data_IF_780701369742
#
_entry.id   IF_780701369742
#
_cell.length_a   1.000
_cell.length_b   1.000
_cell.length_c   1.000
_cell.angle_alpha   90.00
_cell.angle_beta   90.00
_cell.angle_gamma   90.00
#
_symmetry.space_group_name_H-M   'P 1'
#
loop_
_entity.id
_entity.type
_entity.pdbx_description
1 polymer ?
#
# COMPACT_ATOMS: atom_id res chain seq x y z
N UNK A 1 10.92 21.15 -17.21
CA UNK A 1 10.24 20.20 -16.77
C UNK A 1 10.13 19.84 -15.59
N UNK A 2 8.75 19.83 -15.25
CA UNK A 2 8.02 19.87 -13.88
C UNK A 2 8.41 18.73 -13.37
N UNK A 3 9.14 19.01 -11.89
CA UNK A 3 9.26 17.80 -10.86
C UNK A 3 8.50 16.95 -10.72
N UNK A 4 8.82 15.98 -10.41
CA UNK A 4 7.96 13.94 -10.15
C UNK A 4 6.73 14.22 -9.53
N UNK A 5 7.22 15.18 -8.25
CA UNK A 5 6.12 15.07 -6.89
C UNK A 5 5.70 16.73 -7.14
N UNK A 6 5.93 17.56 -8.03
CA UNK A 6 5.28 18.97 -7.93
C UNK A 6 3.63 19.22 -7.29
N UNK A 7 2.70 17.64 -7.53
CA UNK A 7 1.67 17.90 -7.17
C UNK A 7 1.06 17.76 -6.06
N UNK A 8 2.61 17.41 -4.85
CA UNK A 8 2.04 17.59 -3.65
C UNK A 8 2.59 18.62 -2.98
N UNK A 9 1.29 19.34 -2.03
CA UNK A 9 1.91 21.17 -1.57
C UNK A 9 2.41 20.75 -0.23
N UNK A 10 2.99 19.89 -0.04
CA UNK A 10 3.85 19.97 1.41
C UNK A 10 5.41 19.42 0.55
N UNK A 11 6.42 20.72 0.54
CA UNK A 11 8.06 20.68 0.22
C UNK A 11 8.18 19.69 1.36
N UNK A 12 8.56 19.08 2.49
CA UNK A 12 9.47 18.46 3.13
C UNK A 12 8.97 16.77 2.43
N UNK A 13 7.79 16.77 2.13
CA UNK A 13 7.29 15.10 1.47
C UNK A 13 7.86 14.90 0.57
N UNK A 14 7.84 16.49 -0.45
CA UNK A 14 8.41 16.11 -1.63
C UNK A 14 9.88 16.02 -1.99
N UNK A 15 10.86 17.04 -1.14
CA UNK A 15 12.42 16.26 -1.45
C UNK A 15 12.64 15.45 -0.23
N UNK A 16 11.76 14.70 0.45
CA UNK A 16 11.95 13.08 1.08
C UNK A 16 11.98 12.00 -0.33
N UNK A 17 10.58 12.12 -1.10
CA UNK A 17 10.37 11.47 -2.27
C UNK A 17 11.54 11.42 -3.10
N UNK A 18 11.90 12.30 -3.46
CA UNK A 18 12.94 12.72 -4.50
C UNK A 18 13.97 12.22 -3.49
N UNK A 19 14.66 12.10 -2.30
CA UNK A 19 15.57 11.63 -2.03
C UNK A 19 15.68 10.31 -1.68
N UNK A 20 14.62 9.63 -1.82
CA UNK A 20 14.34 7.54 -1.69
C UNK A 20 14.51 7.18 -3.43
N UNK A 21 13.66 8.55 -3.87
CA UNK A 21 13.44 8.36 -5.55
C UNK A 21 15.04 7.95 -5.99
N UNK A 22 15.77 8.75 -5.61
CA UNK A 22 17.27 9.03 -5.84
C UNK A 22 18.45 7.76 -5.22
N UNK A 23 17.60 7.82 -4.00
CA UNK A 23 18.92 6.36 -3.20
C UNK A 23 18.41 5.24 -4.08
N UNK A 24 17.42 4.70 -4.38
CA UNK A 24 16.75 3.98 -5.29
C UNK A 24 17.53 3.34 -6.90
N UNK A 25 17.41 4.40 -7.45
CA UNK A 25 18.28 4.89 -8.71
C UNK A 25 20.03 4.90 -8.76
N UNK A 26 20.38 5.29 -7.66
CA UNK A 26 21.42 4.91 -6.98
C UNK A 26 22.10 4.00 -6.86
N UNK A 27 21.58 3.43 -6.06
CA UNK A 27 22.07 1.15 -5.77
C UNK A 27 21.46 1.16 -7.03
N UNK A 28 20.59 1.01 -8.15
CA UNK A 28 20.86 0.54 -8.82
C UNK A 28 21.95 0.85 -9.98
N UNK A 29 22.61 2.00 -10.40
CA UNK A 29 23.46 2.25 -11.19
C UNK A 29 24.76 1.41 -10.45
N UNK A 30 24.82 1.99 -9.09
CA UNK A 30 25.97 1.07 -8.55
C UNK A 30 25.88 -0.47 -8.66
N UNK A 31 24.64 -1.08 -8.84
CA UNK A 31 24.67 -2.38 -8.79
C UNK A 31 25.36 -2.79 -10.06
N UNK A 32 25.08 -1.92 -11.22
CA UNK A 32 25.35 -2.13 -12.92
C UNK A 32 26.64 -1.88 -12.94
N UNK A 33 27.10 -0.36 -12.03
CA UNK A 33 28.60 -0.46 -11.95
C UNK A 33 29.99 -1.40 -11.48
N UNK A 34 29.48 -1.93 -10.68
CA UNK A 34 30.04 -3.12 -9.31
C UNK A 34 29.75 -4.49 -10.31
N UNK A 35 29.41 -4.58 -11.31
CA UNK A 35 28.52 -5.84 -12.09
C UNK A 35 28.13 -7.10 -11.39
N UNK A 36 27.25 -6.76 -10.17
CA UNK A 36 27.03 -7.21 -9.29
C UNK A 36 25.68 -8.39 -9.36
N UNK A 37 26.72 -9.62 -9.14
CA UNK A 37 25.79 -10.88 -9.50
C UNK A 37 25.23 -11.37 -7.91
N UNK A 38 23.97 -12.71 -8.47
CA UNK A 38 23.88 -13.36 -7.78
C UNK A 38 23.34 -12.72 -6.02
N UNK A 39 23.64 -13.16 -4.83
CA UNK A 39 23.13 -12.80 -3.55
C UNK A 39 23.40 -11.40 -3.04
N UNK A 40 24.50 -10.48 -3.52
CA UNK A 40 24.64 -9.24 -3.66
C UNK A 40 23.71 -8.10 -4.35
N UNK A 41 23.33 -8.76 -6.08
CA UNK A 41 22.05 -8.10 -6.67
C UNK A 41 20.89 -8.24 -5.98
N UNK A 42 20.62 -9.59 -4.99
CA UNK A 42 19.40 -9.34 -4.26
C UNK A 42 19.42 -8.41 -3.41
N UNK A 43 20.48 -7.84 -2.64
CA UNK A 43 21.01 -7.42 -1.43
C UNK A 43 19.85 -6.00 -2.25
N UNK A 44 20.83 -5.58 -3.03
CA UNK A 44 20.15 -4.17 -4.37
C UNK A 44 18.96 -4.01 -4.73
N UNK A 45 18.50 -5.01 -5.10
CA UNK A 45 16.66 -5.48 -5.10
C UNK A 45 16.15 -5.34 -3.97
N UNK A 46 16.44 -5.93 -2.91
CA UNK A 46 15.31 -5.44 -1.38
C UNK A 46 15.55 -4.19 -1.48
N UNK A 47 16.87 -3.66 -1.10
CA UNK A 47 17.07 -1.96 -0.82
C UNK A 47 15.57 -1.41 -2.26
N UNK A 48 16.00 -1.78 -3.43
CA UNK A 48 14.79 -1.11 -4.41
C UNK A 48 13.41 -1.29 -3.83
N UNK A 49 13.37 -2.33 -3.71
CA UNK A 49 11.84 -2.71 -3.04
C UNK A 49 11.29 -1.83 -2.02
N UNK A 50 12.18 -1.75 -1.44
CA UNK A 50 11.91 -0.79 -0.22
C UNK A 50 11.65 0.36 -0.41
N UNK A 51 12.20 0.84 -1.45
CA UNK A 51 12.31 2.57 -0.98
C UNK A 51 11.46 2.38 -2.22
N UNK A 52 10.74 1.91 -3.60
CA UNK A 52 9.84 2.45 -3.89
C UNK A 52 7.83 1.55 -3.87
N UNK A 53 8.46 0.99 -2.65
CA UNK A 53 6.98 0.52 -1.94
C UNK A 53 6.94 1.84 -0.57
N UNK A 54 7.64 2.38 -0.45
CA UNK A 54 7.53 3.02 0.94
C UNK A 54 7.30 4.94 0.18
N UNK A 55 7.76 5.20 -1.39
CA UNK A 55 7.19 6.37 -2.12
C UNK A 55 5.83 5.98 -2.11
N UNK A 56 5.36 4.92 -2.84
CA UNK A 56 3.46 4.73 -3.07
C UNK A 56 3.21 5.19 -2.38
N UNK A 57 3.39 4.39 -1.04
CA UNK A 57 2.76 4.53 0.69
C UNK A 57 2.30 5.81 0.75
N UNK A 58 3.82 6.38 0.87
CA UNK A 58 3.80 8.00 1.12
C UNK A 58 2.83 8.89 0.86
N UNK A 59 3.14 8.43 -0.73
CA UNK A 59 2.08 9.22 -1.52
C UNK A 59 0.51 8.87 -1.54
N UNK A 60 0.46 7.54 -1.14
CA UNK A 60 -1.44 7.23 -1.25
C UNK A 60 -1.88 7.97 0.61
N UNK A 61 -1.04 8.01 1.66
CA UNK A 61 -1.70 8.28 2.59
C UNK A 61 -1.19 9.58 2.57
N UNK A 62 -0.59 10.18 2.05
CA UNK A 62 -0.57 11.53 2.16
C UNK A 62 -1.71 11.96 1.60
N UNK A 63 -2.15 11.45 0.70
CA UNK A 63 -3.12 12.22 -0.45
C UNK A 63 -4.63 11.67 0.56
N UNK A 64 -4.83 10.37 1.18
CA UNK A 64 -6.20 9.88 1.51
C UNK A 64 -6.18 10.88 3.33
N UNK A 65 -5.32 11.11 3.67
CA UNK A 65 -5.31 12.24 5.16
C UNK A 65 -5.12 14.00 4.87
N UNK A 66 -4.69 13.95 4.01
CA UNK A 66 -4.71 15.70 3.80
C UNK A 66 -5.72 15.99 2.90
N UNK A 67 -5.66 15.58 1.93
CA UNK A 67 -6.09 16.12 0.51
C UNK A 67 -8.22 15.09 0.86
N UNK A 68 -8.24 14.00 1.18
CA UNK A 68 -9.21 13.27 0.90
C UNK A 68 -10.43 12.35 2.65
N UNK A 69 -9.28 13.46 3.33
CA UNK A 69 -10.20 13.39 4.64
C UNK A 69 -11.30 12.72 5.53
N UNK A 70 -12.41 13.55 4.42
CA UNK A 70 -13.48 13.51 4.53
C UNK A 70 -14.48 12.86 3.66
N UNK A 71 -13.83 11.76 2.39
CA UNK A 71 -14.38 11.01 1.71
C UNK A 71 -14.76 9.64 2.46
N UNK A 72 -16.09 9.17 2.11
CA UNK A 72 -16.35 8.06 2.40
C UNK A 72 -15.56 6.96 2.38
N UNK A 73 -14.95 6.58 1.73
CA UNK A 73 -13.87 5.64 1.70
C UNK A 73 -13.02 5.52 2.81
N UNK A 74 -12.40 6.88 2.77
CA UNK A 74 -11.46 6.99 4.25
C UNK A 74 -11.93 6.70 5.71
N UNK A 75 -13.27 7.47 5.43
CA UNK A 75 -14.13 7.66 6.68
C UNK A 75 -14.08 6.11 7.02
N UNK A 76 -14.28 5.48 6.25
CA UNK A 76 -15.32 3.66 6.73
C UNK A 76 -13.57 2.83 6.66
N UNK A 77 -12.89 3.13 6.88
CA UNK A 77 -11.33 2.61 7.14
C UNK A 77 -10.89 3.36 8.54
N UNK A 78 -11.25 4.25 8.66
CA UNK A 78 -11.08 5.12 9.99
C UNK A 78 -11.91 4.75 11.45
N UNK A 79 -13.18 3.90 10.86
CA UNK A 79 -14.13 3.89 11.95
C UNK A 79 -14.69 2.26 11.87
N UNK A 80 -14.41 1.52 13.11
CA UNK A 80 -14.56 0.26 13.38
C UNK A 80 -15.70 0.27 14.28
N UNK A 81 -16.67 -0.84 14.32
CA UNK A 81 -17.67 -0.85 15.22
C UNK A 81 -16.91 -2.04 16.74
N UNK A 82 -16.96 -1.22 17.60
CA UNK A 82 -16.33 -2.14 18.59
C UNK A 82 -17.41 -2.15 19.77
N UNK A 83 -17.44 -3.13 20.80
CA UNK A 83 -18.10 -3.62 21.76
C UNK A 83 -17.45 -3.44 22.77
N UNK A 84 -18.37 -1.62 23.89
CA UNK A 84 -18.01 -1.32 24.93
C UNK A 84 -18.76 -2.20 26.31
N UNK A 85 -18.43 -2.65 27.16
CA UNK A 85 -19.43 -3.00 28.24
C UNK A 85 -19.70 -1.90 28.95
N UNK A 86 -21.27 -2.55 29.26
CA UNK A 86 -22.21 -1.40 29.36
C UNK A 86 -21.59 -0.92 30.95
N UNK A 87 -21.67 -0.24 31.43
CA UNK A 87 -21.36 0.53 32.39
C UNK A 87 -22.93 1.06 33.51
N UNK A 88 -23.45 0.84 32.88
CA UNK A 88 -25.20 1.41 33.33
C UNK A 88 -25.94 0.21 34.20
N UNK A 89 -25.37 -1.11 33.81
CA UNK A 89 -25.73 -2.01 34.43
C UNK A 89 -25.18 -2.40 35.56
N UNK A 90 -25.75 -2.36 36.78
CA UNK A 90 -24.75 -2.43 38.04
C UNK A 90 -24.03 -3.83 38.14
N UNK A 91 -23.10 -3.76 38.73
CA UNK A 91 -21.87 -4.68 38.79
C UNK A 91 -22.40 -6.36 39.48
N UNK A 92 -23.46 -6.12 39.94
CA UNK A 92 -24.69 -7.43 40.45
C UNK A 92 -25.30 -8.45 39.65
N UNK A 93 -25.26 -7.85 38.26
CA UNK A 93 -26.56 -8.98 37.14
C UNK A 93 -24.99 -9.93 36.68
N UNK A 94 -24.67 -10.78 37.01
CA UNK A 94 -24.10 -12.02 36.29
C UNK A 94 -25.03 -12.87 35.46
N UNK A 95 -25.01 -13.13 34.42
CA UNK A 95 -25.31 -14.06 33.27
C UNK A 95 -24.81 -15.06 32.95
N UNK A 96 -24.77 -16.50 32.74
CA UNK A 96 -24.31 -17.76 32.05
C UNK A 96 -25.18 -18.07 31.11
N UNK A 97 -24.33 -18.80 29.91
CA UNK A 97 -25.24 -19.26 28.89
C UNK A 97 -25.53 -21.07 29.83
N UNK A 98 -26.69 -21.34 30.20
CA UNK A 98 -26.86 -23.01 31.10
C UNK A 98 -26.08 -23.98 29.98
N UNK A 99 -25.31 -23.96 28.80
CA UNK A 99 -25.21 -25.35 28.23
C UNK A 99 -23.97 -24.54 28.11
N UNK A 100 -23.06 -23.48 28.08
CA UNK A 100 -21.45 -23.46 27.87
C UNK A 100 -20.77 -23.11 29.30
N UNK A 101 -22.08 -23.25 29.90
CA UNK A 101 -21.42 -21.99 31.64
C UNK A 101 -20.31 -20.90 31.25
N UNK A 102 -20.54 -20.53 30.03
CA UNK A 102 -19.88 -18.89 29.60
C UNK A 102 -20.46 -17.81 30.55
N UNK A 103 -19.73 -16.69 30.28
CA UNK A 103 -20.30 -15.54 31.15
C UNK A 103 -21.00 -14.65 30.04
N UNK A 104 -21.92 -14.24 30.50
CA UNK A 104 -22.91 -13.02 29.32
C UNK A 104 -22.31 -11.66 29.62
N UNK A 105 -21.31 -11.16 28.92
CA UNK A 105 -21.13 -9.64 29.06
C UNK A 105 -22.84 -8.79 28.25
N UNK A 106 -22.95 -7.88 28.71
CA UNK A 106 -23.98 -6.94 27.89
C UNK A 106 -22.99 -6.04 27.38
N UNK A 107 -23.15 -5.42 25.78
CA UNK A 107 -21.89 -4.46 25.81
C UNK A 107 -22.81 -3.30 24.75
N UNK A 108 -22.20 -2.18 25.23
CA UNK A 108 -23.25 -1.32 23.60
C UNK A 108 -22.03 -1.31 22.88
N UNK A 109 -22.71 -0.83 21.49
CA UNK A 109 -21.88 -0.62 20.29
C UNK A 109 -21.48 0.92 20.79
N UNK A 110 -20.30 1.18 20.35
CA UNK A 110 -19.12 2.11 19.79
C UNK A 110 -18.45 2.24 18.66
N UNK A 111 -18.60 3.36 17.93
CA UNK A 111 -17.24 3.48 17.13
C UNK A 111 -16.45 4.45 17.65
N UNK A 112 -15.51 3.59 16.95
CA UNK A 112 -14.25 4.09 17.77
C UNK A 112 -12.86 3.97 16.41
N UNK A 113 -12.06 5.37 16.43
CA UNK A 113 -11.63 5.83 15.67
C UNK A 113 -9.79 5.08 15.50
N UNK A 114 -10.09 4.50 14.48
CA UNK A 114 -8.30 3.31 14.54
C UNK A 114 -7.87 4.43 14.10
N UNK A 115 -6.23 3.96 15.20
CA UNK A 115 -4.84 5.10 14.60
C UNK A 115 -4.60 4.92 13.16
N UNK A 116 -4.03 5.13 12.36
CA UNK A 116 -3.67 5.74 11.04
C UNK A 116 -2.38 4.93 10.78
N UNK A 117 -1.87 4.18 11.88
CA UNK A 117 -0.64 3.15 11.99
C UNK A 117 -1.30 1.77 11.42
N UNK A 118 -2.59 1.84 12.36
CA UNK A 118 -2.79 0.54 12.67
C UNK A 118 -3.59 -0.09 11.62
N UNK A 119 -4.32 1.11 10.86
CA UNK A 119 -5.18 0.27 9.29
C UNK A 119 -3.78 -0.09 8.39
N UNK A 120 -4.50 -1.45 7.82
CA UNK A 120 -3.73 -2.17 6.67
C UNK A 120 -3.04 -1.37 5.62
N UNK A 121 -2.35 -1.66 4.97
CA UNK A 121 -2.00 -0.94 3.26
C UNK A 121 -3.14 -1.18 2.42
N UNK A 122 -3.75 -2.49 2.28
CA UNK A 122 -4.34 -3.08 1.56
C UNK A 122 -5.59 -2.46 1.68
N UNK A 123 -6.19 -2.00 2.82
CA UNK A 123 -7.19 -1.16 3.21
C UNK A 123 -7.41 0.52 2.26
N UNK A 124 -5.87 0.76 2.44
CA UNK A 124 -5.69 2.20 2.17
C UNK A 124 -5.82 2.16 0.51
N UNK A 125 -5.10 1.21 0.11
CA UNK A 125 -4.95 1.56 -1.11
C UNK A 125 -6.35 0.81 -2.07
N UNK A 126 -7.13 0.17 -1.06
CA UNK A 126 -8.92 0.02 -1.61
C UNK A 126 -9.25 1.14 -1.58
N UNK A 127 -9.03 2.19 -0.50
CA UNK A 127 -9.81 3.58 -0.46
C UNK A 127 -8.94 4.52 -1.20
N UNK A 128 -8.25 4.48 -1.75
CA UNK A 128 -7.81 5.00 -2.95
C UNK A 128 -8.30 4.92 -4.39
N UNK A 129 -8.52 3.87 -4.44
CA UNK A 129 -9.37 3.22 -5.78
C UNK A 129 -10.62 3.26 -5.48
N UNK A 130 -11.44 3.10 -4.68
CA UNK A 130 -12.54 3.56 -4.65
C UNK A 130 -12.81 5.48 -4.70
N UNK A 131 -11.94 6.23 -3.51
CA UNK A 131 -11.62 7.41 -4.50
C UNK A 131 -11.69 7.76 -6.01
N UNK A 132 -10.69 6.74 -6.72
CA UNK A 132 -10.90 7.04 -8.32
C UNK A 132 -9.79 7.65 -8.79
N UNK A 133 -8.64 7.66 -7.50
CA UNK A 133 -7.17 8.64 -7.61
C UNK A 133 -5.76 7.49 -8.19
N UNK A 134 -6.27 6.33 -7.95
CA UNK A 134 -5.66 4.88 -8.26
C UNK A 134 -6.42 4.16 -9.30
N UNK A 135 -6.07 3.26 -10.25
CA UNK A 135 -5.78 2.42 -11.13
C UNK A 135 -6.60 1.20 -9.97
N UNK A 136 -7.47 -0.13 -10.30
CA UNK A 136 -7.23 -1.31 -9.74
C UNK A 136 -6.39 -2.26 -10.10
N UNK A 137 -5.94 -2.15 -11.27
CA UNK A 137 -4.60 -2.62 -11.43
C UNK A 137 -3.38 -2.41 -10.56
N UNK A 138 -3.15 -1.15 -10.85
CA UNK A 138 -2.12 -0.76 -10.45
C UNK A 138 -2.01 -0.84 -8.53
N UNK A 139 -3.51 -0.88 -8.19
CA UNK A 139 -3.39 -1.08 -6.79
C UNK A 139 -3.06 -2.62 -6.63
N UNK A 140 -3.51 -3.64 -7.32
CA UNK A 140 -3.39 -4.82 -6.96
C UNK A 140 -1.39 -5.12 -7.04
N UNK A 141 -0.92 -4.28 -8.12
CA UNK A 141 0.43 -4.13 -8.10
C UNK A 141 1.32 -3.58 -6.97
N UNK A 142 0.43 -2.60 -6.58
CA UNK A 142 1.32 -1.59 -5.22
C UNK A 142 0.94 -2.56 -3.80
N UNK A 143 0.27 -2.85 -3.40
CA UNK A 143 -0.24 -3.73 -2.57
C UNK A 143 1.26 -5.19 -2.84
N UNK A 144 1.28 -5.52 -3.99
CA UNK A 144 2.13 -6.68 -3.84
C UNK A 144 3.76 -6.16 -3.48
N UNK A 145 3.89 -4.89 -4.09
CA UNK A 145 4.86 -4.54 -3.69
C UNK A 145 5.18 -3.63 -2.29
N UNK A 146 4.10 -3.65 -1.51
CA UNK A 146 4.35 -3.39 -0.05
C UNK A 146 4.45 -5.02 0.28
N UNK A 147 3.89 -5.78 0.34
CA UNK A 147 3.70 -7.47 0.82
C UNK A 147 5.09 -7.55 0.46
N UNK A 148 5.78 -7.89 -0.56
CA UNK A 148 6.90 -8.04 -1.19
C UNK A 148 8.24 -7.08 -0.24
N UNK A 149 8.00 -6.02 0.25
CA UNK A 149 8.86 -4.95 1.33
C UNK A 149 8.55 -5.64 2.53
N UNK A 150 7.46 -6.28 3.06
CA UNK A 150 7.16 -6.90 4.64
C UNK A 150 7.67 -8.11 4.36
N UNK A 151 7.61 -9.04 3.30
CA UNK A 151 8.63 -10.16 3.09
C UNK A 151 10.03 -10.21 3.40
N UNK A 152 10.98 -9.13 3.70
CA UNK A 152 12.15 -9.07 3.89
C UNK A 152 13.30 -9.07 4.93
N UNK A 153 11.68 -8.99 6.24
CA UNK A 153 11.72 -9.67 7.53
C UNK A 153 11.96 -11.40 7.41
N UNK A 154 13.26 -11.99 7.66
CA UNK A 154 13.59 -13.04 7.93
C UNK A 154 12.88 -14.06 7.81
N UNK A 155 12.03 -13.76 9.32
CA UNK A 155 11.51 -14.83 9.09
C UNK A 155 9.82 -15.01 8.32
N UNK A 156 9.31 -13.71 8.25
CA UNK A 156 8.61 -13.71 6.53
C UNK A 156 9.27 -14.14 5.14
N UNK A 157 10.17 -14.06 4.55
CA UNK A 157 10.85 -14.69 3.88
C UNK A 157 11.34 -16.26 3.83
N UNK A 158 11.28 -16.41 5.16
CA UNK A 158 11.22 -18.27 5.00
C UNK A 158 10.18 -18.77 5.13
N UNK A 159 9.14 -18.08 5.64
CA UNK A 159 7.42 -18.30 5.90
C UNK A 159 7.42 -18.84 4.12
N UNK A 160 7.15 -17.49 3.30
CA UNK A 160 6.89 -17.22 1.92
C UNK A 160 7.32 -17.58 0.96
N UNK A 161 9.03 -18.11 1.02
CA UNK A 161 9.93 -18.48 0.05
C UNK A 161 9.90 -17.19 -0.57
N UNK A 162 10.03 -16.11 -0.76
CA UNK A 162 9.92 -14.96 -1.10
C UNK A 162 11.14 -14.80 -2.17
N UNK A 163 11.01 -15.57 -3.82
CA UNK A 163 12.11 -14.71 -4.53
C UNK A 163 12.18 -13.47 -4.98
N UNK A 164 13.39 -12.56 -4.44
CA UNK A 164 13.55 -11.02 -4.89
C UNK A 164 13.96 -11.34 -6.25
N UNK A 165 13.32 -10.75 -7.34
CA UNK A 165 13.35 -10.88 -8.62
C UNK A 165 13.78 -9.50 -9.19
N UNK A 166 14.64 -9.19 -9.75
CA UNK A 166 15.00 -7.87 -10.37
C UNK A 166 13.44 -7.55 -11.33
N UNK A 167 13.34 -8.33 -11.55
CA UNK A 167 12.10 -7.74 -12.41
C UNK A 167 10.96 -7.43 -11.44
N UNK A 168 10.28 -7.34 -10.19
CA UNK A 168 9.51 -7.18 -9.48
C UNK A 168 10.43 -5.41 -8.98
N UNK A 169 11.46 -5.59 -9.11
CA UNK A 169 12.10 -4.14 -8.39
C UNK A 169 11.72 -3.13 -10.41
N UNK A 170 12.20 -4.00 -11.38
CA UNK A 170 12.03 -2.48 -12.76
C UNK A 170 10.65 -2.84 -12.53
N UNK A 171 9.43 -3.46 -12.56
CA UNK A 171 8.64 -3.08 -12.64
C UNK A 171 7.69 -2.08 -11.54
N UNK A 172 8.20 -1.92 -10.38
CA UNK A 172 7.65 -1.18 -9.25
C UNK A 172 8.27 0.27 -9.59
N UNK A 173 9.28 0.26 -10.43
CA UNK A 173 10.47 1.69 -10.98
C UNK A 173 9.53 2.32 -11.96
N UNK A 174 9.16 1.36 -13.06
CA UNK A 174 7.96 1.30 -14.28
C UNK A 174 7.02 2.21 -13.80
N UNK A 175 6.32 1.55 -12.90
CA UNK A 175 4.91 1.62 -12.21
C UNK A 175 4.92 3.23 -11.99
N UNK A 176 6.15 3.65 -11.15
CA UNK A 176 6.27 4.80 -10.53
C UNK A 176 5.78 6.07 -11.10
N UNK A 177 5.92 6.40 -13.28
CA UNK A 177 5.70 7.30 -13.84
C UNK A 177 4.40 7.34 -13.86
N UNK A 178 3.85 6.44 -14.52
CA UNK A 178 1.98 6.60 -14.95
C UNK A 178 1.44 6.79 -13.67
N UNK A 179 2.08 6.25 -11.88
CA UNK A 179 0.97 6.49 -11.19
C UNK A 179 1.21 8.08 -10.80
N UNK A 180 2.57 8.76 -10.98
CA UNK A 180 2.45 9.98 -10.54
C UNK A 180 1.83 11.40 -11.43
N UNK A 181 1.96 10.81 -12.93
CA UNK A 181 1.30 11.04 -14.02
C UNK A 181 -0.19 10.81 -13.82
N UNK A 182 -1.22 9.73 -13.21
CA UNK A 182 -2.00 9.66 -13.01
C UNK A 182 -2.35 10.35 -12.14
N UNK A 183 -2.22 10.45 -10.71
CA UNK A 183 -2.45 11.08 -9.70
C UNK A 183 -2.14 12.85 -10.46
N UNK A 184 -1.75 13.37 -10.70
CA UNK A 184 -1.52 14.63 -11.43
C UNK A 184 -2.37 15.16 -11.78
N UNK A 185 -3.02 14.09 -13.27
CA UNK A 185 -4.18 14.36 -13.94
C UNK A 185 -5.43 14.37 -13.32
N UNK A 186 -5.27 13.41 -12.43
CA UNK A 186 -6.71 13.14 -11.40
C UNK A 186 -6.98 14.31 -10.24
N UNK A 187 -5.81 14.66 -9.68
CA UNK A 187 -6.17 15.67 -8.85
C UNK A 187 -6.35 17.41 -9.79
N UNK A 188 -5.99 17.48 -11.04
CA UNK A 188 -6.48 18.50 -11.99
C UNK A 188 -7.65 18.25 -12.41
N UNK A 189 -8.41 17.18 -12.76
CA UNK A 189 -10.00 17.22 -13.75
C UNK A 189 -10.50 15.99 -12.73
N UNK A 190 -10.49 15.65 -11.70
CA UNK A 190 -11.64 14.61 -11.06
C UNK A 190 -11.53 13.45 -11.80
N UNK A 191 -10.55 13.12 -12.92
CA UNK A 191 -11.00 11.57 -13.44
C UNK A 191 -9.73 11.44 -13.87
N UNK A 192 -9.41 10.23 -13.38
CA UNK A 192 -7.86 9.12 -13.69
C UNK A 192 -7.56 9.35 -15.14
N UNK A 193 -6.18 10.19 -15.73
CA UNK A 193 -6.34 9.81 -17.17
C UNK A 193 -5.96 8.20 -17.72
N UNK A 194 -5.65 8.48 -19.08
CA UNK A 194 -5.67 6.71 -19.26
C UNK A 194 -3.97 6.50 -19.58
N UNK A 195 -3.47 7.68 -18.90
CA UNK A 195 -1.73 7.38 -18.66
C UNK A 195 -1.68 6.88 -17.01
N UNK A 196 -2.41 6.95 -16.14
CA UNK A 196 -2.41 6.44 -14.92
C UNK A 196 -3.24 4.96 -14.96
N UNK A 197 -4.08 4.15 -15.85
CA UNK A 197 -4.75 3.22 -16.12
C UNK A 197 -3.88 2.48 -16.96
N UNK A 198 -3.64 1.11 -15.89
CA UNK A 198 -2.60 -0.24 -16.20
C UNK A 198 -3.87 -0.39 -17.15
N UNK A 199 -3.36 -0.63 -18.53
CA UNK A 199 -4.44 -2.12 -19.53
C UNK A 199 -3.80 -3.33 -18.96
N UNK A 200 -4.90 -4.02 -18.89
CA UNK A 200 -4.80 -5.44 -17.98
C UNK A 200 -3.95 -5.65 -19.54
N UNK A 201 -2.94 -6.68 -18.93
CA UNK A 201 -1.96 -7.72 -19.43
C UNK A 201 -3.13 -8.84 -19.63
N UNK A 202 -3.04 -9.05 -21.44
CA UNK A 202 -4.08 -10.30 -22.50
C UNK A 202 -3.28 -11.30 -21.29
N UNK A 203 -4.13 -12.28 -20.99
CA UNK A 203 -3.67 -13.52 -20.77
C UNK A 203 -2.10 -14.33 -21.92
N UNK A 204 -1.10 -14.13 -21.79
CA UNK A 204 -0.03 -14.51 -22.63
C UNK A 204 -0.69 -16.14 -23.30
N UNK A 205 -1.27 -15.97 -24.84
CA UNK A 205 -1.65 -17.16 -24.84
C UNK A 205 -0.66 -18.56 -24.88
N UNK A 206 -1.39 -19.54 -24.42
CA UNK A 206 -0.53 -20.51 -23.74
C UNK A 206 0.41 -20.89 -25.55
N UNK A 207 1.91 -21.46 -25.10
CA UNK A 207 2.38 -21.25 -26.64
C UNK A 207 1.72 -22.97 -26.65
N UNK A 208 1.05 -22.75 -27.72
CA UNK A 208 0.86 -24.31 -27.92
C UNK A 208 2.29 -25.44 -28.57
N UNK A 209 3.02 -25.90 -27.63
CA UNK A 209 3.75 -26.83 -27.97
C UNK A 209 2.82 -28.32 -28.05
N UNK A 210 2.66 -28.55 -29.53
CA UNK A 210 2.44 -29.53 -30.34
C UNK A 210 3.12 -29.71 -31.56
N UNK A 211 3.65 -30.67 -31.68
CA UNK A 211 4.39 -31.08 -32.95
C UNK A 211 5.99 -31.20 -33.13
#
# INVERSE_FOLDING_TARGET
MAAMFDFLDEPELQKRLEAELYAARYIYKLGEALSVSDERLHAHVKFQIVQYAAIYEAIIVHLLWNIYSDHPAVTGIEYHTTFKKSAHLGSSLSLTLADSGEEIVLCTEARQKTSRVSIKFDDKVDAAVAIGFLDENLGEEVKTFYRLRNAIHLESAIRNQTNYELASSLLAFRRLLPFTRGIRGFLSTGVLPEEGRLKPQLPSSPSSNLG
#
